data_IF_494092564901
#
_entry.id   IF_494092564901
#
_cell.length_a   1.000
_cell.length_b   1.000
_cell.length_c   1.000
_cell.angle_alpha   90.00
_cell.angle_beta   90.00
_cell.angle_gamma   90.00
#
_symmetry.space_group_name_H-M   'P 1'
#
loop_
_entity.id
_entity.type
_entity.pdbx_description
1 polymer ?
#
# COMPACT_ATOMS: atom_id res chain seq x y z
N UNK A 1 9.28 27.56 27.28
CA UNK A 1 9.64 27.05 26.46
C UNK A 1 10.63 25.99 26.38
N UNK A 2 9.47 24.98 26.37
CA UNK A 2 10.07 23.06 26.26
C UNK A 2 10.86 22.60 25.18
N UNK A 3 12.35 22.60 25.70
CA UNK A 3 13.29 22.03 25.04
C UNK A 3 12.73 20.60 24.14
N UNK A 4 12.34 20.67 22.80
CA UNK A 4 11.88 19.49 21.98
C UNK A 4 13.45 18.74 22.05
N UNK A 5 12.76 16.96 22.46
CA UNK A 5 13.94 16.35 22.27
C UNK A 5 14.49 15.95 21.20
N UNK A 6 15.70 15.96 20.88
CA UNK A 6 16.36 15.37 19.58
C UNK A 6 15.41 13.68 18.99
N UNK A 7 15.38 14.01 18.00
CA UNK A 7 14.95 12.91 17.23
C UNK A 7 15.68 11.68 17.33
N UNK A 8 14.61 10.99 17.82
CA UNK A 8 14.63 9.68 18.28
C UNK A 8 15.37 8.88 17.21
N UNK A 9 16.85 7.99 17.33
CA UNK A 9 17.27 7.67 15.87
C UNK A 9 16.25 6.24 15.54
N UNK A 10 16.51 6.58 13.99
CA UNK A 10 16.02 5.80 13.39
C UNK A 10 15.36 4.19 13.80
N UNK A 11 14.50 3.70 13.76
CA UNK A 11 14.09 2.46 14.67
C UNK A 11 14.42 1.65 13.93
N UNK A 12 15.58 0.46 14.04
CA UNK A 12 16.23 -0.15 13.30
C UNK A 12 14.56 -1.51 12.83
N UNK A 13 14.80 -1.66 11.29
CA UNK A 13 13.78 -2.51 10.69
C UNK A 13 14.26 -3.84 11.77
N UNK A 14 13.33 -4.52 12.10
CA UNK A 14 12.99 -5.85 12.57
C UNK A 14 13.58 -6.83 11.45
N UNK A 15 14.71 -8.06 11.88
CA UNK A 15 15.23 -8.55 10.76
C UNK A 15 14.51 -9.19 9.50
N UNK A 16 13.30 -9.52 9.92
CA UNK A 16 12.53 -10.03 8.62
C UNK A 16 12.14 -9.09 7.72
N UNK A 17 11.64 -7.48 8.49
CA UNK A 17 11.29 -6.84 7.31
C UNK A 17 12.63 -6.08 6.57
N UNK A 18 13.60 -6.21 7.23
CA UNK A 18 14.83 -5.81 6.01
C UNK A 18 14.85 -7.01 4.57
N UNK A 19 14.48 -7.90 4.71
CA UNK A 19 14.78 -9.24 4.00
C UNK A 19 13.45 -9.43 3.48
N UNK A 20 12.29 -8.65 3.48
CA UNK A 20 10.98 -8.77 2.84
C UNK A 20 10.63 -8.79 1.65
N UNK A 21 11.47 -8.00 0.80
CA UNK A 21 11.90 -8.48 -1.02
C UNK A 21 12.03 -9.45 -1.21
N UNK A 22 13.09 -10.50 -0.56
CA UNK A 22 13.00 -11.69 -1.06
C UNK A 22 12.36 -12.38 -0.45
N UNK A 23 11.89 -12.68 1.01
CA UNK A 23 10.34 -13.55 0.82
C UNK A 23 8.86 -13.24 -0.13
N UNK A 24 9.05 -12.27 -0.41
CA UNK A 24 8.19 -12.10 -1.67
C UNK A 24 8.67 -12.59 -2.38
N UNK A 25 9.71 -12.94 -3.20
CA UNK A 25 10.64 -13.26 -4.18
C UNK A 25 10.16 -14.92 -4.01
N UNK A 26 10.45 -15.62 -3.03
CA UNK A 26 10.16 -16.78 -2.55
C UNK A 26 9.13 -17.39 -2.72
N UNK A 27 8.32 -16.69 -2.16
CA UNK A 27 6.91 -16.71 -1.92
C UNK A 27 6.35 -16.89 -3.17
N UNK A 28 6.75 -15.90 -4.26
CA UNK A 28 6.36 -16.34 -5.67
C UNK A 28 6.72 -17.53 -6.51
N UNK A 29 8.46 -18.03 -6.31
CA UNK A 29 8.36 -18.49 -6.90
C UNK A 29 8.10 -20.16 -5.91
N UNK A 30 8.00 -20.37 -4.82
CA UNK A 30 7.03 -21.51 -4.35
C UNK A 30 5.77 -21.45 -4.71
N UNK A 31 4.88 -20.54 -4.64
CA UNK A 31 3.62 -20.14 -5.02
C UNK A 31 3.69 -21.18 -6.61
N UNK A 32 4.52 -20.72 -7.58
CA UNK A 32 4.79 -20.88 -8.95
C UNK A 32 5.14 -22.61 -8.77
N UNK A 33 5.80 -22.92 -8.50
CA UNK A 33 6.43 -24.51 -8.21
C UNK A 33 5.16 -25.50 -7.41
N UNK A 34 4.76 -24.97 -6.73
CA UNK A 34 3.39 -25.49 -6.14
C UNK A 34 2.09 -25.73 -7.44
N UNK A 35 2.03 -24.43 -7.86
CA UNK A 35 0.99 -24.49 -8.98
C UNK A 35 1.41 -25.60 -10.54
N UNK A 36 2.67 -25.74 -10.50
CA UNK A 36 3.20 -26.28 -11.70
C UNK A 36 3.60 -28.16 -11.40
N UNK A 37 4.00 -28.04 -9.75
CA UNK A 37 3.99 -29.32 -9.39
C UNK A 37 2.95 -30.12 -8.97
N UNK A 38 1.98 -29.76 -8.55
CA UNK A 38 0.98 -30.66 -7.72
C UNK A 38 0.14 -30.54 -8.38
N UNK A 39 -0.48 -31.78 -9.49
CA UNK A 39 -1.56 -31.74 -10.22
C UNK A 39 -2.84 -31.52 -9.12
N UNK A 40 -3.57 -30.44 -10.16
CA UNK A 40 -5.15 -30.32 -9.43
C UNK A 40 -4.48 -29.39 -8.17
N UNK A 41 -3.61 -28.83 -7.76
CA UNK A 41 -3.91 -27.83 -6.41
C UNK A 41 -4.77 -26.91 -6.90
N UNK A 42 -4.27 -26.16 -8.47
CA UNK A 42 -5.52 -25.07 -8.42
C UNK A 42 -6.56 -25.20 -8.70
N UNK A 43 -7.13 -26.72 -9.00
CA UNK A 43 -8.22 -26.86 -9.15
C UNK A 43 -9.26 -27.37 -7.56
N UNK A 44 -8.29 -27.68 -7.21
CA UNK A 44 -8.62 -28.24 -4.98
C UNK A 44 -8.99 -26.72 -4.83
N UNK A 45 -7.50 -25.43 -4.88
CA UNK A 45 -8.34 -24.20 -4.32
C UNK A 45 -9.04 -23.30 -5.04
N UNK A 46 -9.90 -23.55 -6.45
CA UNK A 46 -10.59 -22.90 -7.11
C UNK A 46 -11.77 -24.08 -6.44
N UNK A 47 -12.11 -24.79 -6.06
CA UNK A 47 -13.31 -25.57 -5.41
C UNK A 47 -13.37 -25.09 -4.16
N UNK A 48 -12.40 -24.48 -3.25
CA UNK A 48 -12.86 -23.19 -2.08
C UNK A 48 -13.15 -22.34 -2.25
N UNK A 49 -14.13 -22.06 -3.13
CA UNK A 49 -14.74 -20.81 -3.62
C UNK A 49 -16.15 -20.70 -2.39
N UNK A 50 -16.42 -19.74 -1.84
CA UNK A 50 -17.50 -19.14 -1.10
C UNK A 50 -18.08 -17.98 -2.12
N UNK A 51 -19.12 -17.84 -2.46
CA UNK A 51 -19.98 -16.83 -2.78
C UNK A 51 -18.93 -15.65 -4.23
N UNK A 52 -18.14 -16.97 -4.94
CA UNK A 52 -17.07 -16.58 -5.90
C UNK A 52 -15.84 -16.00 -5.15
N UNK A 53 -15.49 -15.82 -4.04
CA UNK A 53 -14.81 -15.94 -3.46
C UNK A 53 -13.36 -16.78 -3.06
N UNK A 54 -12.51 -16.96 -3.57
CA UNK A 54 -11.49 -17.99 -3.15
C UNK A 54 -10.91 -17.86 -1.70
N UNK A 55 -11.60 -18.88 -0.90
CA UNK A 55 -11.21 -18.88 1.07
C UNK A 55 -9.94 -18.63 1.24
N UNK A 56 -8.78 -19.75 0.27
CA UNK A 56 -7.61 -19.42 0.73
C UNK A 56 -6.60 -17.99 0.78
N UNK A 57 -7.28 -17.30 -0.13
CA UNK A 57 -7.02 -15.84 -0.55
C UNK A 57 -7.80 -15.18 0.73
N UNK A 58 -8.81 -15.18 1.20
CA UNK A 58 -9.37 -14.27 1.72
C UNK A 58 -9.03 -14.46 2.99
N UNK A 59 -8.89 -15.73 3.71
CA UNK A 59 -8.33 -15.91 4.66
C UNK A 59 -6.89 -15.36 5.16
N UNK A 60 -5.98 -14.94 3.85
CA UNK A 60 -5.16 -15.03 3.72
C UNK A 60 -4.38 -12.99 4.08
N UNK A 61 -5.49 -12.45 3.19
CA UNK A 61 -5.86 -11.09 3.35
C UNK A 61 -6.42 -10.68 4.57
N UNK A 62 -7.61 -11.56 5.33
CA UNK A 62 -7.76 -10.89 6.48
C UNK A 62 -6.72 -11.46 7.41
N UNK A 63 -6.03 -12.33 7.45
CA UNK A 63 -4.79 -12.43 8.69
C UNK A 63 -3.60 -11.50 8.47
N UNK A 64 -3.63 -10.67 7.22
CA UNK A 64 -2.57 -9.89 6.85
C UNK A 64 -3.22 -8.15 7.12
N UNK A 65 -4.60 -8.32 7.18
CA UNK A 65 -5.06 -6.94 6.81
C UNK A 65 -5.17 -6.59 8.16
N UNK A 66 -5.54 -7.54 9.63
CA UNK A 66 -6.07 -7.46 10.42
C UNK A 66 -5.12 -6.68 11.21
N UNK A 67 -3.48 -7.28 11.67
CA UNK A 67 -2.18 -6.20 12.66
C UNK A 67 -2.68 -5.20 12.05
N UNK A 68 -1.68 -4.72 10.30
CA UNK A 68 -1.50 -3.89 9.96
C UNK A 68 -2.47 -2.21 10.36
N UNK A 69 -3.84 -2.45 10.73
CA UNK A 69 -5.03 -1.86 10.76
C UNK A 69 -5.38 -1.82 12.22
N UNK A 70 -5.18 -2.98 12.74
CA UNK A 70 -5.01 -2.68 14.20
C UNK A 70 -3.45 -1.76 15.35
N UNK A 71 -2.69 -1.44 14.52
CA UNK A 71 -1.58 -0.62 14.06
C UNK A 71 -1.71 0.76 14.74
N UNK A 72 -2.99 1.29 13.73
CA UNK A 72 -3.42 2.45 13.37
C UNK A 72 -3.92 2.85 14.99
N UNK A 73 -2.85 4.42 15.24
CA UNK A 73 -3.36 4.91 15.99
C UNK A 73 -4.77 6.19 15.62
N UNK A 74 -5.87 5.53 15.45
CA UNK A 74 -7.18 6.76 15.74
C UNK A 74 -7.29 7.97 15.92
N UNK A 75 -6.71 7.63 17.16
CA UNK A 75 -6.95 8.96 18.10
C UNK A 75 -5.53 9.74 18.48
N UNK A 76 -4.25 9.50 17.70
CA UNK A 76 -3.63 10.81 18.08
C UNK A 76 -3.36 11.14 16.71
N UNK A 77 -3.71 11.44 15.68
CA UNK A 77 -4.42 12.41 14.40
C UNK A 77 -4.10 13.64 14.48
N UNK A 78 -4.46 14.39 15.52
CA UNK A 78 -4.67 15.75 15.54
C UNK A 78 -3.85 16.82 14.77
N UNK A 79 -2.15 16.41 14.87
CA UNK A 79 -1.18 17.02 14.75
C UNK A 79 -1.25 16.90 13.50
N UNK A 80 -1.45 16.33 12.33
CA UNK A 80 -0.77 15.43 10.97
C UNK A 80 -2.12 16.10 10.26
N UNK A 81 -3.41 15.74 11.16
CA UNK A 81 -4.70 16.38 10.36
C UNK A 81 -4.66 17.77 10.23
N UNK A 82 -4.37 18.98 11.11
CA UNK A 82 -4.39 19.99 10.96
C UNK A 82 -3.36 20.38 9.83
N UNK A 83 -2.19 19.81 9.52
CA UNK A 83 -1.17 20.25 8.51
C UNK A 83 -2.13 20.18 7.34
N UNK A 84 -2.68 20.91 6.50
CA UNK A 84 -3.80 21.12 5.74
C UNK A 84 -3.02 21.26 4.43
N UNK A 85 -1.74 21.38 4.17
CA UNK A 85 -0.75 21.27 3.64
C UNK A 85 -0.56 19.97 2.79
N UNK A 86 0.12 18.96 3.64
CA UNK A 86 0.35 17.20 3.51
C UNK A 86 -1.13 16.90 3.29
N UNK A 87 -2.60 17.16 3.86
CA UNK A 87 -3.77 16.61 3.41
C UNK A 87 -4.05 16.72 2.70
N UNK A 88 -4.17 17.64 2.05
CA UNK A 88 -5.09 18.18 0.77
C UNK A 88 -4.11 17.66 -0.34
N UNK A 89 -2.50 17.84 -0.40
CA UNK A 89 -1.71 17.46 -1.61
C UNK A 89 -1.94 15.49 -1.45
N UNK A 90 -1.95 14.95 -0.16
CA UNK A 90 -2.37 13.89 -0.39
C UNK A 90 -3.64 13.23 -0.61
N UNK A 91 -4.64 13.93 -0.35
CA UNK A 91 -6.09 13.76 -1.29
C UNK A 91 -5.98 13.80 -2.55
N UNK A 92 -5.17 14.81 -2.97
CA UNK A 92 -5.45 15.24 -4.66
C UNK A 92 -4.37 14.19 -5.05
N UNK A 93 -2.94 13.55 -4.40
CA UNK A 93 -2.12 12.67 -5.30
C UNK A 93 -2.97 11.39 -4.94
N UNK A 94 -3.54 10.84 -4.32
CA UNK A 94 -3.66 9.23 -4.02
C UNK A 94 -5.01 9.39 -4.71
N UNK A 95 -6.49 10.50 -4.84
CA UNK A 95 -7.38 10.13 -5.20
C UNK A 95 -8.13 10.91 -6.02
N UNK A 96 -7.09 11.74 -6.51
CA UNK A 96 -7.48 12.10 -8.22
C UNK A 96 -5.95 11.97 -9.16
N UNK A 97 -4.96 12.52 -8.88
CA UNK A 97 -3.97 11.89 -10.13
C UNK A 97 -3.59 10.65 -10.09
N UNK A 98 -3.25 9.85 -8.94
CA UNK A 98 -3.08 8.73 -9.23
C UNK A 98 -4.33 7.61 -10.10
N UNK A 99 -5.32 7.79 -9.60
CA UNK A 99 -6.01 7.13 -10.48
C UNK A 99 -6.28 7.47 -11.96
N UNK A 100 -6.60 8.65 -12.00
CA UNK A 100 -6.91 9.48 -13.54
C UNK A 100 -5.07 9.06 -14.25
N UNK A 101 -4.22 8.99 -13.83
CA UNK A 101 -2.56 8.88 -14.38
C UNK A 101 -2.64 6.87 -14.81
N UNK A 102 -3.31 6.16 -13.78
CA UNK A 102 -3.68 4.39 -13.76
C UNK A 102 -4.28 4.67 -15.21
N UNK A 103 -5.70 5.35 -15.27
CA UNK A 103 -6.63 5.10 -16.15
C UNK A 103 -5.97 5.50 -17.65
N UNK A 104 -5.21 6.85 -17.58
CA UNK A 104 -5.10 7.08 -18.93
C UNK A 104 -3.59 6.05 -19.60
N UNK A 105 -2.40 5.69 -18.52
CA UNK A 105 -1.65 4.45 -18.78
C UNK A 105 -1.96 3.31 -19.55
N UNK A 106 -2.99 2.80 -18.45
CA UNK A 106 -3.94 1.53 -18.97
C UNK A 106 -4.70 1.78 -20.23
N UNK A 107 -5.40 2.96 -20.76
CA UNK A 107 -6.07 3.33 -22.17
C UNK A 107 -4.69 3.14 -23.21
N UNK A 108 -3.70 4.35 -22.89
CA UNK A 108 -2.91 4.25 -23.45
C UNK A 108 -1.81 2.59 -24.33
N UNK A 109 -1.35 2.54 -23.12
CA UNK A 109 -0.70 0.89 -23.26
C UNK A 109 -1.33 -0.60 -23.50
N UNK A 110 -2.52 -0.51 -23.38
CA UNK A 110 -3.63 -1.60 -23.41
C UNK A 110 -4.95 -1.58 -23.95
N UNK A 111 -4.60 -1.01 -25.18
CA UNK A 111 -6.33 -0.34 -25.96
C UNK A 111 -6.87 -1.75 -26.29
N UNK A 112 -6.12 -2.47 -26.77
CA UNK A 112 -6.49 -4.20 -27.49
C UNK A 112 -6.55 -5.17 -26.12
N UNK A 113 -6.50 -5.13 -25.10
CA UNK A 113 -6.54 -5.63 -24.20
C UNK A 113 -7.58 -5.48 -22.62
N UNK A 114 -8.99 -5.28 -23.30
CA UNK A 114 -9.67 -4.85 -21.93
C UNK A 114 -9.73 -5.44 -20.73
N UNK A 115 -9.39 -6.61 -20.83
CA UNK A 115 -9.62 -7.30 -19.13
C UNK A 115 -8.42 -7.14 -18.34
N UNK A 116 -6.99 -6.84 -18.78
CA UNK A 116 -5.99 -6.12 -18.47
C UNK A 116 -5.69 -4.68 -17.92
N UNK A 117 -6.50 -3.73 -18.70
CA UNK A 117 -6.45 -2.90 -18.54
C UNK A 117 -7.79 -2.18 -17.52
N UNK A 118 -8.93 -3.17 -17.30
CA UNK A 118 -9.24 -3.14 -16.43
C UNK A 118 -8.85 -3.29 -15.35
N UNK A 119 -8.31 -4.12 -14.89
CA UNK A 119 -7.44 -4.62 -14.09
C UNK A 119 -6.63 -3.62 -13.24
N UNK A 120 -5.53 -3.16 -14.33
CA UNK A 120 -5.00 -1.83 -14.02
C UNK A 120 -5.97 -1.01 -13.47
N UNK A 121 -6.76 -0.55 -14.14
CA UNK A 121 -7.54 0.67 -13.89
C UNK A 121 -7.89 0.59 -12.04
N UNK A 122 -8.32 -0.92 -11.53
CA UNK A 122 -8.86 -1.05 -10.54
C UNK A 122 -7.46 -1.11 -9.56
N UNK A 123 -6.23 -1.47 -9.88
CA UNK A 123 -5.00 -1.59 -9.22
C UNK A 123 -4.95 -0.32 -8.93
N UNK A 124 -5.15 0.92 -10.23
CA UNK A 124 -4.69 1.99 -9.77
C UNK A 124 -5.76 2.97 -8.66
N UNK A 125 -6.97 2.71 -8.51
CA UNK A 125 -7.89 2.64 -7.63
C UNK A 125 -7.76 2.30 -5.45
N UNK A 126 -6.92 1.11 -6.08
CA UNK A 126 -6.63 0.33 -4.54
C UNK A 126 -5.30 1.08 -3.97
N UNK A 127 -5.10 1.81 -2.92
CA UNK A 127 -4.14 3.02 -2.39
C UNK A 127 -3.89 1.96 -1.20
N UNK A 128 -1.92 1.81 -0.71
CA UNK A 128 -0.92 0.73 -0.15
C UNK A 128 -1.66 1.15 1.19
N UNK A 129 -1.47 -0.17 2.33
CA UNK A 129 -2.44 0.25 3.43
C UNK A 129 -1.17 -0.19 4.53
N UNK A 130 -0.31 -1.33 3.90
CA UNK A 130 1.07 -2.20 4.51
C UNK A 130 1.90 -2.02 4.45
N UNK A 131 2.61 -2.14 2.84
CA UNK A 131 3.84 -2.31 2.69
C UNK A 131 4.36 -0.83 2.18
N UNK A 132 3.32 0.34 2.59
CA UNK A 132 3.73 1.62 2.72
C UNK A 132 4.87 1.78 3.86
N UNK A 133 4.35 1.84 4.44
CA UNK A 133 5.20 1.44 6.03
C UNK A 133 6.83 1.33 5.87
N UNK A 134 6.78 0.12 5.24
CA UNK A 134 8.48 -0.04 5.20
C UNK A 134 8.68 0.47 4.53
N UNK A 135 8.39 1.04 3.43
CA UNK A 135 9.06 2.31 2.07
C UNK A 135 8.99 3.28 2.33
N UNK A 136 8.31 4.11 3.67
CA UNK A 136 8.32 5.42 4.45
C UNK A 136 9.55 4.58 5.51
N UNK A 137 9.72 4.02 6.13
CA UNK A 137 10.79 3.11 7.28
C UNK A 137 12.25 3.31 6.50
N UNK A 138 11.92 2.47 5.50
CA UNK A 138 13.45 2.62 4.67
C UNK A 138 14.03 3.80 4.26
N UNK A 139 13.18 4.54 3.84
CA UNK A 139 13.44 6.31 3.23
C UNK A 139 13.75 7.29 4.16
N UNK A 140 13.34 6.71 5.57
CA UNK A 140 13.55 7.93 6.85
C UNK A 140 12.18 9.00 6.48
N UNK A 141 11.28 8.48 6.38
CA UNK A 141 9.58 9.10 6.43
C UNK A 141 9.28 9.17 7.70
N UNK A 142 8.41 10.31 7.44
CA UNK A 142 7.48 10.45 8.99
C UNK A 142 6.70 9.67 9.18
N UNK A 143 7.03 8.46 10.17
CA UNK A 143 6.05 7.64 10.31
C UNK A 143 4.55 7.79 10.98
N UNK A 144 4.53 9.08 12.02
CA UNK A 144 3.20 9.21 12.07
C UNK A 144 2.88 9.96 11.44
N UNK A 145 3.22 10.79 10.31
CA UNK A 145 2.49 11.17 8.81
C UNK A 145 1.91 10.01 7.90
N UNK A 146 2.59 9.02 7.85
CA UNK A 146 2.57 7.81 7.13
C UNK A 146 1.28 7.09 8.08
N UNK A 147 1.45 6.83 8.64
CA UNK A 147 0.17 6.14 10.13
C UNK A 147 -1.29 6.77 9.96
N UNK A 148 -1.18 7.67 9.98
CA UNK A 148 -2.44 9.04 9.92
C UNK A 148 -2.97 9.24 8.37
N UNK A 149 -1.91 8.93 7.11
CA UNK A 149 -2.38 9.34 5.46
C UNK A 149 -2.71 7.30 5.30
N UNK A 150 -2.39 6.28 5.99
CA UNK A 150 -2.49 5.38 5.87
C UNK A 150 -4.07 5.26 6.23
N UNK A 151 -4.42 6.01 7.29
CA UNK A 151 -5.69 5.21 7.96
C UNK A 151 -6.26 6.37 7.16
N UNK A 152 -6.51 7.38 6.70
CA UNK A 152 -7.29 7.95 5.93
C UNK A 152 -7.46 6.87 4.75
N UNK A 153 -6.50 6.79 4.11
CA UNK A 153 -6.71 6.52 2.35
C UNK A 153 -7.61 4.87 2.72
N UNK A 154 -7.38 4.61 3.82
CA UNK A 154 -8.21 2.95 4.53
C UNK A 154 -9.88 3.29 4.72
N UNK A 155 -9.94 4.56 5.08
CA UNK A 155 -11.48 5.02 5.50
C UNK A 155 -12.19 5.26 4.00
N UNK A 156 -11.27 6.16 3.32
CA UNK A 156 -11.64 6.41 2.46
C UNK A 156 -11.80 5.43 1.22
N UNK A 157 -11.39 4.72 1.38
CA UNK A 157 -11.21 3.29 0.26
C UNK A 157 -12.31 2.84 0.19
N UNK A 158 -12.69 2.49 1.91
CA UNK A 158 -14.39 1.55 2.10
C UNK A 158 -15.15 2.22 1.39
N UNK A 159 -15.09 3.75 1.66
CA UNK A 159 -16.46 4.69 0.96
C UNK A 159 -16.50 4.73 -0.21
N UNK A 160 -15.17 5.40 -1.13
CA UNK A 160 -14.98 5.43 -1.92
C UNK A 160 -15.18 4.60 -3.32
N UNK A 161 -14.16 3.68 -3.19
CA UNK A 161 -13.75 2.66 -4.15
C UNK A 161 -14.68 2.35 -5.18
N UNK A 162 -15.77 2.03 -4.31
CA UNK A 162 -17.03 1.42 -5.54
C UNK A 162 -17.41 2.32 -6.80
N UNK A 163 -17.64 3.59 -6.40
CA UNK A 163 -18.15 4.83 -6.51
C UNK A 163 -16.78 5.42 -7.54
N UNK A 164 -15.59 5.61 -7.36
CA UNK A 164 -14.93 5.12 -8.41
C UNK A 164 -14.16 4.51 -9.17
N UNK A 165 -14.82 3.22 -8.90
CA UNK A 165 -14.81 2.01 -10.23
C UNK A 165 -15.49 2.25 -11.10
N UNK A 166 -17.20 2.69 -10.49
CA UNK A 166 -18.10 2.70 -11.31
C UNK A 166 -17.74 4.43 -12.36
N UNK A 167 -17.31 5.17 -11.73
CA UNK A 167 -17.03 6.33 -12.46
C UNK A 167 -15.63 5.93 -13.56
N UNK A 168 -14.52 5.67 -13.00
CA UNK A 168 -13.56 5.29 -14.30
C UNK A 168 -14.01 4.33 -15.22
N UNK A 169 -14.08 3.12 -14.79
CA UNK A 169 -14.92 1.64 -15.27
C UNK A 169 -15.86 1.72 -16.67
N UNK A 170 -17.05 3.41 -15.98
CA UNK A 170 -18.34 3.14 -16.65
C UNK A 170 -18.33 4.68 -17.30
N UNK A 171 -17.91 5.77 -16.37
CA UNK A 171 -18.90 6.96 -16.56
C UNK A 171 -17.60 8.12 -17.63
N UNK A 172 -16.59 7.34 -17.33
CA UNK A 172 -15.45 8.34 -17.80
C UNK A 172 -15.22 7.85 -19.04
N UNK A 173 -15.18 6.06 -19.52
CA UNK A 173 -15.06 6.21 -20.68
C UNK A 173 -15.65 6.27 -21.34
N UNK A 174 -16.93 6.47 -21.57
CA UNK A 174 -18.37 7.01 -21.89
C UNK A 174 -18.47 8.51 -22.44
N UNK A 175 -17.89 9.30 -21.61
CA UNK A 175 -18.00 10.87 -21.72
C UNK A 175 -17.18 11.20 -22.74
N UNK A 176 -15.64 9.94 -22.71
CA UNK A 176 -14.22 10.30 -23.66
C UNK A 176 -14.56 9.88 -25.16
N UNK A 177 -15.61 8.63 -25.01
CA UNK A 177 -16.03 8.15 -26.56
C UNK A 177 -15.62 6.74 -26.68
N UNK A 178 -14.66 6.33 -25.48
CA UNK A 178 -14.09 4.84 -25.44
C UNK A 178 -14.92 3.58 -25.43
N UNK A 179 -14.82 2.31 -25.90
CA UNK A 179 -14.88 1.54 -25.12
C UNK A 179 -15.15 1.45 -23.95
N UNK A 180 -17.07 1.46 -23.23
CA UNK A 180 -17.33 0.66 -22.31
C UNK A 180 -17.14 -0.78 -21.74
N UNK A 181 -16.13 -1.55 -21.04
CA UNK A 181 -16.19 -2.67 -20.91
C UNK A 181 -17.43 -3.46 -20.59
N UNK A 182 -17.83 -3.80 -21.28
CA UNK A 182 -19.48 -4.84 -21.94
C UNK A 182 -19.21 -5.91 -20.39
N UNK A 183 -17.78 -6.09 -19.47
CA UNK A 183 -18.10 -7.16 -18.25
C UNK A 183 -19.13 -6.94 -17.70
N UNK A 184 -20.19 -7.48 -16.84
CA UNK A 184 -21.17 -7.26 -15.58
C UNK A 184 -20.18 -6.73 -14.50
N UNK A 185 -20.23 -5.10 -14.69
CA UNK A 185 -19.53 -4.22 -13.81
C UNK A 185 -20.66 -4.34 -12.62
N UNK A 186 -20.08 -5.30 -11.87
CA UNK A 186 -21.08 -4.95 -10.41
C UNK A 186 -20.88 -4.33 -9.27
N UNK A 187 -20.80 -3.07 -9.21
CA UNK A 187 -20.94 -2.15 -8.14
C UNK A 187 -21.30 -2.76 -6.92
N UNK A 188 -22.38 -3.78 -6.78
CA UNK A 188 -22.33 -4.50 -5.45
C UNK A 188 -21.58 -5.32 -5.53
N UNK A 189 -20.85 -5.95 -6.49
CA UNK A 189 -20.05 -7.31 -6.20
C UNK A 189 -18.76 -6.14 -5.44
N UNK A 190 -18.14 -5.28 -6.19
CA UNK A 190 -16.79 -4.43 -5.63
C UNK A 190 -17.08 -3.87 -4.43
N UNK A 191 -18.55 -3.44 -4.23
CA UNK A 191 -18.26 -2.77 -2.90
C UNK A 191 -18.32 -4.01 -1.64
N UNK A 192 -19.21 -4.91 -1.70
CA UNK A 192 -19.11 -6.42 -0.78
C UNK A 192 -17.40 -6.89 -0.83
N UNK A 193 -16.72 -6.86 -2.26
CA UNK A 193 -15.68 -7.52 -1.79
C UNK A 193 -14.86 -6.30 -0.88
N UNK A 194 -14.51 -5.06 -1.01
CA UNK A 194 -14.08 -4.35 -0.40
C UNK A 194 -14.29 -3.88 1.43
N UNK A 195 -15.50 -4.20 1.73
CA UNK A 195 -16.33 -4.27 2.67
C UNK A 195 -15.63 -5.13 3.27
N UNK A 196 -15.54 -6.38 2.58
CA UNK A 196 -15.36 -7.58 3.44
C UNK A 196 -14.30 -7.50 3.66
N UNK A 197 -12.83 -7.45 2.51
CA UNK A 197 -11.41 -7.14 2.65
C UNK A 197 -10.72 -6.57 3.33
N UNK A 198 -10.90 -4.78 3.61
CA UNK A 198 -10.99 -4.13 3.92
C UNK A 198 -12.18 -3.27 4.95
N UNK A 199 -12.75 -3.35 4.92
CA UNK A 199 -14.06 -2.93 6.13
C UNK A 199 -14.16 -3.88 7.30
N UNK A 200 -14.18 -5.06 7.20
CA UNK A 200 -14.00 -5.93 8.41
C UNK A 200 -12.92 -6.10 9.67
N UNK A 201 -11.78 -5.87 8.71
CA UNK A 201 -10.30 -5.72 9.01
C UNK A 201 -9.94 -4.38 9.57
N UNK A 202 -10.39 -3.58 9.61
CA UNK A 202 -10.56 -1.73 9.44
C UNK A 202 -11.38 -1.89 11.24
N UNK A 203 -12.45 -2.00 10.89
CA UNK A 203 -13.55 -2.68 12.40
C UNK A 203 -12.76 -3.42 13.07
N UNK A 204 -12.70 -4.50 13.28
CA UNK A 204 -11.86 -5.38 13.49
C UNK A 204 -10.45 -5.05 14.52
N UNK A 205 -9.34 -4.04 13.53
CA UNK A 205 -8.23 -3.73 14.25
C UNK A 205 -8.81 -1.82 15.41
N UNK A 206 -9.86 -1.20 14.77
CA UNK A 206 -10.37 -0.36 15.61
C UNK A 206 -11.09 -0.45 16.75
N UNK A 207 -12.08 -1.47 16.62
CA UNK A 207 -12.38 -2.00 17.96
C UNK A 207 -11.09 -2.81 19.00
N UNK A 208 -10.38 -3.95 18.17
CA UNK A 208 -9.44 -4.17 18.85
C UNK A 208 -8.27 -3.37 20.10
N UNK A 209 -8.18 -2.57 19.22
CA UNK A 209 -7.45 -1.70 19.77
C UNK A 209 -7.95 -0.44 21.08
N UNK A 210 -9.63 0.04 20.57
CA UNK A 210 -10.44 0.82 21.95
C UNK A 210 -10.12 0.00 23.08
N UNK A 211 -11.08 -1.30 22.84
CA UNK A 211 -11.19 -2.27 23.82
C UNK A 211 -10.02 -2.73 24.66
N UNK A 212 -8.84 -2.94 23.83
CA UNK A 212 -7.80 -3.26 24.56
C UNK A 212 -7.31 -2.23 25.04
N UNK A 213 -7.25 -1.34 24.57
CA UNK A 213 -6.27 0.15 25.87
C UNK A 213 -7.39 0.56 26.60
N UNK A 214 -8.49 0.31 26.45
CA UNK A 214 -9.60 0.64 27.75
C UNK A 214 -9.65 -0.51 28.81
N UNK A 215 -9.20 -1.85 28.39
CA UNK A 215 -9.44 -3.37 29.47
C UNK A 215 -8.07 -3.27 30.41
N UNK A 216 -6.95 -3.36 29.18
CA UNK A 216 -5.55 -3.97 29.33
C UNK A 216 -4.92 -2.02 29.35
N UNK A 217 -4.71 -1.12 29.05
CA UNK A 217 -4.09 -0.08 28.76
C UNK A 217 -3.58 0.16 27.68
N UNK A 218 -2.89 1.23 27.61
CA UNK A 218 -2.43 1.65 25.56
C UNK A 218 -0.86 0.08 26.20
N UNK A 219 -0.02 0.38 27.35
CA UNK A 219 1.15 0.10 27.25
C UNK A 219 1.07 -1.81 27.04
N UNK A 220 0.12 -2.12 27.79
CA UNK A 220 -0.27 -3.71 27.02
C UNK A 220 -0.25 -3.45 25.79
N UNK A 221 -1.30 -2.61 25.04
CA UNK A 221 -1.85 -2.97 23.74
C UNK A 221 -0.83 -2.90 22.72
N UNK A 222 0.31 -1.65 22.62
CA UNK A 222 1.14 -1.53 22.25
C UNK A 222 2.55 -2.44 22.70
N UNK A 223 3.25 -2.37 23.85
CA UNK A 223 4.42 -3.53 24.18
C UNK A 223 3.86 -4.71 23.94
N UNK A 224 2.62 -5.46 24.14
CA UNK A 224 2.30 -7.12 24.12
C UNK A 224 1.48 -7.31 23.00
N UNK A 225 0.89 -7.02 23.16
CA UNK A 225 -0.57 -7.11 22.04
C UNK A 225 0.39 -7.07 20.63
N UNK A 226 0.57 -5.75 20.16
CA UNK A 226 0.77 -5.41 18.67
C UNK A 226 2.07 -6.38 18.24
N UNK A 227 3.50 -6.86 18.97
CA UNK A 227 4.33 -7.14 18.81
C UNK A 227 3.63 -8.49 18.50
N UNK A 228 3.26 -9.33 19.31
CA UNK A 228 2.06 -10.62 19.15
C UNK A 228 1.60 -10.93 18.04
N UNK A 229 1.16 -10.28 17.36
CA UNK A 229 0.18 -9.77 16.25
C UNK A 229 0.86 -9.74 14.91
N UNK A 230 1.66 -8.58 14.68
CA UNK A 230 2.29 -7.86 13.89
C UNK A 230 2.87 -9.19 13.00
N UNK A 231 3.95 -10.02 13.20
CA UNK A 231 4.22 -11.21 12.76
C UNK A 231 3.42 -11.86 11.22
N UNK A 232 2.14 -11.65 11.57
CA UNK A 232 0.66 -12.29 11.25
C UNK A 232 0.45 -11.58 9.76
N UNK A 233 0.61 -10.57 9.88
CA UNK A 233 0.67 -9.61 8.72
C UNK A 233 1.49 -9.92 7.59
N UNK A 234 2.98 -10.45 7.95
CA UNK A 234 3.60 -10.97 7.22
C UNK A 234 3.25 -12.88 6.65
N UNK A 235 3.23 -13.04 7.44
CA UNK A 235 2.72 -14.32 6.87
C UNK A 235 1.49 -14.48 6.26
N UNK A 236 0.53 -13.73 6.40
CA UNK A 236 -0.23 -13.75 5.84
C UNK A 236 -0.18 -13.15 4.39
N UNK A 237 0.55 -12.08 3.88
CA UNK A 237 1.33 -11.67 2.88
C UNK A 237 1.44 -12.67 2.08
N UNK A 238 2.88 -13.22 2.77
CA UNK A 238 3.48 -13.95 2.07
C UNK A 238 2.62 -15.60 1.58
N UNK A 239 1.30 -16.07 2.28
CA UNK A 239 0.73 -16.71 2.23
C UNK A 239 -0.65 -16.35 1.16
N UNK A 240 -0.88 -15.25 1.19
CA UNK A 240 -1.43 -15.01 -0.22
C UNK A 240 -0.83 -14.82 -1.66
N UNK A 241 0.88 -14.43 -1.38
CA UNK A 241 1.05 -14.20 -2.53
C UNK A 241 1.15 -15.65 -2.89
N UNK A 242 2.18 -16.86 -2.16
CA UNK A 242 2.20 -17.96 -2.71
C UNK A 242 0.89 -18.64 -2.92
N UNK A 243 -0.35 -18.55 -2.72
CA UNK A 243 -1.63 -18.70 -3.43
C UNK A 243 -1.99 -18.46 -4.91
N UNK A 244 -1.70 -17.12 -4.96
CA UNK A 244 -2.22 -16.27 -6.17
C UNK A 244 -1.21 -16.88 -6.67
N UNK A 245 0.06 -16.98 -6.78
CA UNK A 245 1.16 -17.39 -7.32
C UNK A 245 0.66 -18.86 -7.99
N UNK A 246 0.34 -19.86 -7.09
CA UNK A 246 0.22 -21.11 -7.08
C UNK A 246 -1.34 -21.48 -8.43
N UNK A 247 -2.41 -20.30 -8.49
CA UNK A 247 -3.61 -20.34 -8.70
C UNK A 247 -3.36 -19.57 -10.22
N UNK A 248 -2.54 -18.64 -10.50
CA UNK A 248 -2.50 -17.97 -11.61
C UNK A 248 -0.58 -18.32 -12.41
N UNK A 249 0.04 -19.17 -11.31
CA UNK A 249 1.76 -18.93 -12.40
C UNK A 249 1.79 -19.52 -13.58
N UNK A 250 0.82 -20.55 -13.84
CA UNK A 250 0.70 -21.10 -15.13
C UNK A 250 0.70 -20.07 -16.73
N UNK A 251 -0.44 -19.08 -16.08
CA UNK A 251 -0.87 -18.13 -17.12
C UNK A 251 0.35 -16.92 -17.19
N UNK A 252 0.94 -17.10 -16.18
CA UNK A 252 2.23 -15.62 -16.17
C UNK A 252 3.40 -16.42 -17.04
N UNK A 253 3.64 -17.27 -16.92
CA UNK A 253 4.46 -18.55 -17.56
C UNK A 253 4.43 -17.93 -19.10
N UNK A 254 2.67 -18.52 -19.18
CA UNK A 254 2.91 -18.70 -20.53
C UNK A 254 2.24 -17.45 -21.31
N UNK A 255 2.22 -16.33 -21.12
CA UNK A 255 1.72 -15.21 -21.60
C UNK A 255 3.02 -13.94 -21.01
N UNK A 256 4.46 -14.11 -21.42
CA UNK A 256 5.08 -13.52 -21.02
C UNK A 256 5.16 -12.11 -21.46
N UNK A 257 4.65 -11.92 -22.67
CA UNK A 257 4.53 -10.68 -23.69
C UNK A 257 3.45 -9.66 -22.55
N UNK A 258 2.55 -10.46 -22.11
CA UNK A 258 1.04 -10.00 -22.00
C UNK A 258 1.62 -8.90 -20.30
N UNK A 259 2.42 -9.75 -19.49
CA UNK A 259 2.93 -9.49 -18.03
C UNK A 259 3.96 -8.53 -18.49
N UNK A 260 4.88 -8.15 -19.82
CA UNK A 260 5.83 -7.41 -20.42
C UNK A 260 4.37 -6.28 -20.55
N UNK A 261 3.60 -6.43 -21.05
CA UNK A 261 2.79 -4.76 -21.56
C UNK A 261 2.06 -4.31 -20.07
N UNK A 262 1.73 -5.56 -18.70
CA UNK A 262 1.10 -4.92 -17.82
C UNK A 262 2.04 -3.89 -17.13
N UNK A 263 3.54 -4.78 -17.16
CA UNK A 263 4.10 -3.74 -16.68
C UNK A 263 4.83 -2.69 -16.46
N UNK A 264 4.36 -2.27 -17.90
CA UNK A 264 5.34 -0.94 -18.55
C UNK A 264 4.35 0.14 -17.66
N UNK A 265 3.00 -0.26 -18.07
CA UNK A 265 2.37 1.27 -17.15
C UNK A 265 2.39 1.25 -15.69
N UNK A 266 2.59 0.46 -15.13
CA UNK A 266 3.10 0.45 -13.55
C UNK A 266 4.47 0.79 -13.38
N UNK A 267 5.48 0.35 -13.75
CA UNK A 267 6.35 1.16 -14.20
C UNK A 267 6.35 3.03 -13.98
N UNK A 268 5.84 2.87 -15.28
CA UNK A 268 5.70 4.63 -15.21
C UNK A 268 4.61 5.50 -14.59
N UNK A 269 3.36 4.38 -14.20
CA UNK A 269 2.80 5.13 -12.84
C UNK A 269 3.71 4.91 -11.07
N UNK A 270 4.81 4.10 -11.09
CA UNK A 270 5.32 4.45 -9.91
C UNK A 270 6.53 5.44 -9.47
N UNK A 271 7.16 5.44 -11.11
CA UNK A 271 7.84 6.69 -11.22
C UNK A 271 7.76 7.86 -11.22
N UNK A 272 6.30 8.45 -12.67
CA UNK A 272 5.08 9.55 -12.31
C UNK A 272 4.80 9.79 -11.07
N UNK A 273 4.65 9.23 -10.33
CA UNK A 273 3.35 9.28 -9.34
C UNK A 273 4.60 10.00 -7.65
N UNK A 274 5.79 9.09 -7.66
CA UNK A 274 6.92 9.21 -6.61
C UNK A 274 6.98 10.53 -7.12
N UNK A 275 7.58 10.90 -7.78
CA UNK A 275 8.14 11.71 -9.00
C UNK A 275 7.10 13.04 -8.33
N UNK A 276 6.27 13.26 -8.62
CA UNK A 276 5.08 14.14 -8.44
C UNK A 276 4.33 14.48 -7.07
N UNK A 277 5.06 13.28 -6.12
CA UNK A 277 5.02 13.45 -4.59
C UNK A 277 6.18 14.07 -3.99
N UNK A 278 7.41 13.49 -4.81
CA UNK A 278 8.95 14.52 -4.38
C UNK A 278 8.59 15.37 -4.65
N UNK A 279 8.05 16.41 -5.95
CA UNK A 279 8.12 17.69 -6.69
C UNK A 279 7.26 18.37 -5.49
N UNK A 280 6.32 18.13 -5.31
CA UNK A 280 5.44 18.82 -4.93
C UNK A 280 5.00 18.77 -3.16
N UNK A 281 5.74 17.71 -2.41
CA UNK A 281 6.12 17.80 -1.39
C UNK A 281 7.50 18.64 -0.86
N UNK A 282 8.70 19.24 -1.58
CA UNK A 282 9.17 20.30 -2.20
C UNK A 282 8.94 21.48 -2.35
N UNK A 283 7.98 21.55 -3.21
CA UNK A 283 7.30 22.84 -3.46
C UNK A 283 6.54 23.96 -2.62
N UNK A 284 5.88 22.50 -1.86
CA UNK A 284 4.90 23.35 -0.34
C UNK A 284 5.85 23.03 0.77
N UNK A 285 7.27 23.04 1.03
CA UNK A 285 8.04 22.65 2.16
C UNK A 285 8.08 22.29 2.66
N UNK A 286 6.94 21.14 2.73
CA UNK A 286 6.99 19.85 3.63
C UNK A 286 8.34 19.51 4.88
N UNK A 287 9.42 19.69 4.14
CA UNK A 287 10.36 19.00 4.91
C UNK A 287 10.86 17.34 3.79
N UNK A 288 11.61 17.13 4.30
CA UNK A 288 12.40 15.62 3.54
C UNK A 288 11.17 14.06 4.11
N UNK A 289 11.05 14.18 5.29
CA UNK A 289 10.60 13.06 5.98
C UNK A 289 8.60 13.17 5.39
N UNK A 290 8.44 14.32 5.47
CA UNK A 290 6.94 13.98 5.30
C UNK A 290 6.80 14.17 3.56
N UNK A 291 7.46 14.51 2.93
CA UNK A 291 7.68 14.61 1.65
C UNK A 291 7.95 12.89 1.35
N UNK A 292 8.94 12.38 1.35
CA UNK A 292 9.24 11.29 1.25
C UNK A 292 7.51 10.43 1.57
N UNK A 293 6.70 10.61 2.73
CA UNK A 293 6.09 9.91 3.48
C UNK A 293 5.00 9.87 2.25
N UNK A 294 4.41 11.46 1.87
CA UNK A 294 3.79 11.59 0.56
C UNK A 294 4.07 11.06 -0.80
N UNK A 295 5.04 10.77 -0.78
CA UNK A 295 5.47 10.39 -2.56
C UNK A 295 5.36 8.47 -2.04
N UNK A 296 5.71 8.24 -1.11
CA UNK A 296 5.25 5.93 -0.96
C UNK A 296 3.71 6.21 -0.95
N UNK A 297 3.40 7.10 -0.07
CA UNK A 297 1.61 6.33 0.09
C UNK A 297 0.95 6.99 -1.02
N UNK A 298 1.28 7.45 -1.90
CA UNK A 298 0.71 7.95 -3.26
C UNK A 298 1.32 6.95 -4.12
N UNK A 299 2.70 6.89 -3.86
CA UNK A 299 2.98 5.65 -5.43
C UNK A 299 2.20 4.08 -5.10
N UNK A 300 2.43 3.99 -3.63
CA UNK A 300 2.09 2.69 -3.65
C UNK A 300 0.91 2.28 -3.75
N UNK A 301 0.13 1.20 -4.14
CA UNK A 301 -0.95 0.15 -4.51
C UNK A 301 -1.01 -0.79 -3.48
N UNK A 302 -2.63 -1.12 -3.43
CA UNK A 302 -3.01 -2.05 -2.34
C UNK A 302 -3.57 -3.56 -3.66
N UNK A 303 -2.48 -4.17 -3.72
CA UNK A 303 -3.02 -5.17 -4.92
C UNK A 303 -3.71 -6.26 -4.72
N UNK A 304 -3.32 -6.17 -3.36
CA UNK A 304 -3.95 -7.78 -2.42
C UNK A 304 -5.64 -7.55 -2.44
N UNK A 305 -6.01 -6.03 -2.25
CA UNK A 305 -7.39 -5.65 -2.33
C UNK A 305 -7.78 -5.23 -3.84
N UNK A 306 -6.99 -4.95 -4.91
CA UNK A 306 -7.33 -5.29 -6.10
C UNK A 306 -7.45 -6.59 -6.88
N UNK A 307 -6.79 -7.10 -6.10
CA UNK A 307 -6.70 -8.93 -6.89
C UNK A 307 -8.47 -9.37 -6.10
N UNK A 308 -8.57 -9.00 -4.80
CA UNK A 308 -9.96 -9.41 -4.28
C UNK A 308 -11.02 -8.82 -4.63
N UNK A 309 -10.67 -8.12 -5.19
CA UNK A 309 -12.05 -7.02 -5.89
C UNK A 309 -11.92 -7.83 -7.37
N UNK A 310 -10.83 -7.76 -7.93
CA UNK A 310 -11.18 -8.48 -9.23
C UNK A 310 -11.41 -10.01 -9.52
N UNK A 311 -10.82 -10.76 -8.44
CA UNK A 311 -11.56 -12.13 -8.29
C UNK A 311 -12.70 -12.36 -8.12
N UNK A 312 -13.07 -11.24 -7.02
CA UNK A 312 -14.67 -11.28 -6.85
C UNK A 312 -15.52 -10.85 -7.58
N UNK A 313 -15.06 -10.06 -8.42
CA UNK A 313 -16.28 -9.73 -9.66
C UNK A 313 -16.15 -10.05 -10.84
N UNK A 314 -14.77 -10.78 -11.08
CA UNK A 314 -14.46 -11.25 -12.51
C UNK A 314 -14.00 -13.41 -13.01
N UNK A 315 -13.62 -13.39 -11.71
CA UNK A 315 -13.23 -14.73 -11.45
C UNK A 315 -11.64 -14.94 -11.10
N UNK A 316 -11.15 -15.81 -10.46
CA UNK A 316 -9.95 -16.03 -10.33
C UNK A 316 -9.07 -16.31 -11.40
N UNK A 317 -9.41 -16.67 -12.37
CA UNK A 317 -8.83 -17.09 -14.00
C UNK A 317 -8.88 -15.79 -14.66
N UNK A 318 -9.46 -14.85 -14.37
CA UNK A 318 -10.03 -13.23 -15.37
C UNK A 318 -8.66 -12.60 -15.17
N UNK A 319 -8.20 -12.29 -16.91
CA UNK A 319 -7.44 -11.45 -17.22
C UNK A 319 -7.36 -9.73 -16.23
N UNK A 320 -8.55 -9.14 -15.58
CA UNK A 320 -8.39 -8.61 -14.20
C UNK A 320 -7.11 -8.68 -13.71
N UNK A 321 -7.57 -10.13 -12.56
CA UNK A 321 -7.38 -10.95 -11.50
C UNK A 321 -5.51 -11.03 -12.10
N UNK A 322 -5.21 -11.36 -13.05
CA UNK A 322 -3.87 -11.45 -13.66
C UNK A 322 -3.32 -10.62 -13.72
N UNK A 323 -3.55 -9.06 -14.22
CA UNK A 323 -2.69 -7.99 -14.09
C UNK A 323 -2.74 -7.30 -12.26
N UNK A 324 -3.73 -7.77 -12.07
CA UNK A 324 -3.67 -7.55 -10.04
C UNK A 324 -2.21 -8.45 -9.42
N UNK A 325 -2.05 -9.91 -9.98
CA UNK A 325 -0.70 -10.75 -9.43
C UNK A 325 0.51 -10.30 -10.37
N UNK A 326 0.24 -9.61 -11.47
CA UNK A 326 1.79 -9.09 -12.26
C UNK A 326 2.29 -7.94 -11.02
N UNK A 327 1.21 -6.61 -10.39
CA UNK A 327 1.86 -6.01 -9.74
C UNK A 327 2.89 -5.84 -9.02
N UNK A 328 2.29 -6.94 -7.69
CA UNK A 328 3.74 -7.05 -6.62
C UNK A 328 5.25 -7.62 -7.23
N UNK A 329 5.06 -8.41 -8.97
CA UNK A 329 6.57 -8.41 -9.05
C UNK A 329 7.12 -7.30 -9.68
N UNK A 330 6.41 -5.85 -9.96
CA UNK A 330 6.74 -5.00 -10.49
C UNK A 330 7.37 -3.75 -9.27
N UNK A 331 6.16 -3.69 -8.51
CA UNK A 331 5.96 -2.66 -7.15
C UNK A 331 7.61 -3.03 -6.57
N UNK A 332 7.35 -3.98 -5.57
CA UNK A 332 8.43 -4.42 -4.92
C UNK A 332 9.78 -4.04 -5.17
N UNK A 333 10.49 -4.40 -6.54
CA UNK A 333 11.97 -3.41 -7.36
C UNK A 333 11.79 -2.18 -7.82
N UNK A 334 10.79 -2.17 -7.94
CA UNK A 334 10.65 -0.23 -8.08
C UNK A 334 10.65 0.02 -6.86
N UNK A 335 9.80 -0.08 -5.84
CA UNK A 335 9.98 0.91 -4.96
C UNK A 335 11.43 0.73 -3.92
N UNK A 336 11.74 -0.41 -3.54
CA UNK A 336 13.19 -0.78 -3.66
C UNK A 336 14.07 0.37 -4.20
N UNK A 337 14.14 0.62 -5.17
CA UNK A 337 14.87 1.20 -6.24
C UNK A 337 14.39 2.66 -6.00
N UNK A 338 13.27 3.18 -6.09
CA UNK A 338 12.81 4.74 -5.11
C UNK A 338 12.99 4.60 -4.10
N UNK A 339 13.48 4.05 -3.14
CA UNK A 339 13.66 4.12 -1.37
C UNK A 339 14.99 4.90 -2.29
N UNK A 340 16.16 4.40 -3.06
CA UNK A 340 17.59 5.11 -2.96
C UNK A 340 17.38 6.22 -3.79
N UNK A 341 16.63 6.35 -4.65
CA UNK A 341 16.70 8.08 -5.21
C UNK A 341 15.99 8.87 -4.17
N UNK A 342 14.72 8.01 -3.46
CA UNK A 342 14.67 8.99 -1.72
C UNK A 342 15.53 9.54 -1.41
N UNK A 343 16.68 8.59 -0.79
CA UNK A 343 17.32 9.10 0.24
C UNK A 343 18.78 9.90 -0.68
N UNK A 344 19.01 9.84 -2.01
CA UNK A 344 19.74 10.27 -2.92
C UNK A 344 19.14 11.76 -2.78
N UNK A 345 17.69 12.14 -3.05
CA UNK A 345 17.35 13.33 -3.33
C UNK A 345 17.00 14.06 -1.40
N UNK A 346 17.48 13.11 -0.41
CA UNK A 346 17.13 13.91 0.26
C UNK A 346 18.66 15.22 0.78
N UNK A 347 19.54 15.11 -0.33
CA UNK A 347 20.78 16.24 0.30
C UNK A 347 19.92 18.09 -0.64
N UNK A 348 19.01 17.78 -1.37
CA UNK A 348 18.32 18.84 -2.20
C UNK A 348 17.31 19.42 -0.85
N UNK A 349 17.00 18.84 0.12
CA UNK A 349 16.02 19.57 1.07
C UNK A 349 17.01 20.09 2.12
N UNK A 350 16.65 21.60 3.01
CA UNK A 350 17.37 22.01 3.80
C UNK A 350 17.25 20.87 5.38
N UNK A 351 18.49 21.12 5.80
CA UNK A 351 18.59 20.41 6.84
C UNK A 351 18.17 21.25 7.85
N UNK A 352 17.14 20.72 8.75
CA UNK A 352 16.70 21.49 9.53
C UNK A 352 17.84 21.82 10.80
N UNK A 353 17.62 23.59 10.55
CA UNK A 353 18.83 24.16 11.22
C UNK A 353 18.70 23.53 12.66
N UNK A 354 19.97 22.91 13.02
CA UNK A 354 20.00 22.50 14.55
C UNK A 354 20.55 23.98 15.15
N UNK A 355 20.01 24.54 16.27
CA UNK A 355 21.30 26.06 16.20
C UNK A 355 22.30 25.09 17.13
N UNK A 356 23.54 25.49 16.94
CA UNK A 356 24.49 25.09 17.38
C UNK A 356 24.60 25.62 18.47
N UNK A 357 24.98 24.52 19.13
CA UNK A 357 24.44 24.53 20.92
C UNK A 357 26.47 25.69 20.85
N UNK A 358 25.32 26.54 21.68
CA UNK A 358 26.89 27.71 22.02
C UNK A 358 27.74 27.03 23.12
N UNK A 359 28.69 27.03 22.67
CA UNK A 359 29.89 26.30 23.63
C UNK A 359 29.42 27.14 24.95
N UNK A 360 29.16 26.65 26.15
CA UNK A 360 28.99 27.10 27.85
C UNK A 360 30.07 27.48 27.64
N UNK A 361 30.18 28.72 28.11
CA UNK A 361 31.64 30.06 28.91
C UNK A 361 31.30 28.92 30.05
N UNK A 362 32.79 28.11 29.94
CA UNK A 362 32.81 27.37 31.36
C UNK A 362 32.66 28.92 32.49
N UNK A 363 32.35 28.78 33.57
CA UNK A 363 32.72 29.72 34.64
C UNK A 363 34.39 29.54 34.93
N UNK A 364 34.97 30.65 34.80
CA UNK A 364 36.21 31.25 35.52
C UNK A 364 36.18 30.81 37.04
N UNK A 365 37.25 30.04 37.05
CA UNK A 365 37.79 30.08 38.66
C UNK A 365 38.42 31.20 39.40
N UNK A 366 37.61 31.95 39.55
CA UNK A 366 37.94 32.94 40.46
C UNK A 366 36.49 33.37 41.48
N UNK A 367 37.13 32.80 42.74
CA UNK A 367 36.88 33.27 44.22
C UNK A 367 36.66 32.43 44.75
N UNK A 368 38.22 31.79 45.51
CA UNK A 368 38.17 31.52 46.61
C UNK A 368 38.67 32.42 47.58
N UNK A 369 37.86 32.86 48.67
CA UNK A 369 38.95 33.43 50.03
C UNK A 369 39.80 32.45 50.82
#
# INVERSE_FOLDING_TARGET
MKTAAPPAPAARLSGPDRWLPLWILLAMAAGLLLGQQVPGLSTALDGLQVAGVSLPIAVGLLVMMYPVLAKVRYTQTGAVLRDRKLMVTSLILNWVLSPALMFALAWIFLPDLPDYRTGLIIVGLARCIAMVMIWNDLACGDREAAAVLVALNSVFQVVAFGALGWFYLQVLPGWLGLSVTSAEFSLTAITVSVLVFLGIPLLAGALSRVAGERIRGRDWYEGTFLPRIGPWALYGLLFTIAVLFALQGTQVIARPLDVARIAVPLVVYFLVVFAAGMLLGRILDLGYARTATLAFTAAGNNFELAIAVAVGTFGVTSGQALAGVVGPLIEVPILVALVYAALWARRFFPTPYSPAVSPSLSPTAKDRP
#
